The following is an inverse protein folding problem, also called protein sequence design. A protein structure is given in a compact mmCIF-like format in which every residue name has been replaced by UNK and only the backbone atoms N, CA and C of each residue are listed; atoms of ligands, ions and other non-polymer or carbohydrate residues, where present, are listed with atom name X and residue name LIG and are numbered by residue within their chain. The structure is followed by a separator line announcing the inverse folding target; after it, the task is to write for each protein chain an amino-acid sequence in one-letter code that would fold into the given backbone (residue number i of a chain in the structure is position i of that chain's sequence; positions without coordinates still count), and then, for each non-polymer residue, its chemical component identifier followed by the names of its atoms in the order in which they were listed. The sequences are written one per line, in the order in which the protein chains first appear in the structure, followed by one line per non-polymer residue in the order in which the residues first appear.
data_IF_672254103541
#
_entry.id   IF_672254103541
#
_cell.length_a   1.000
_cell.length_b   1.000
_cell.length_c   1.000
_cell.angle_alpha   90.00
_cell.angle_beta   90.00
_cell.angle_gamma   90.00
#
_symmetry.space_group_name_H-M   'P 1'
#
loop_
_entity.id
_entity.type
_entity.pdbx_description
1 polymer ?
#
# COMPACT_ATOMS: atom_id res chain seq x y z
N UNK A 1 -8.72 -24.39 -52.69
CA UNK A 1 -7.50 -25.35 -52.72
C UNK A 1 -6.35 -24.36 -51.84
N UNK A 2 -6.04 -22.85 -51.79
CA UNK A 2 -5.27 -21.49 -51.72
C UNK A 2 -5.91 -21.70 -50.38
N UNK A 3 -7.06 -21.44 -49.95
CA UNK A 3 -7.63 -21.94 -48.55
C UNK A 3 -7.34 -22.73 -47.37
N UNK A 4 -6.94 -23.95 -47.94
CA UNK A 4 -6.96 -25.30 -46.50
C UNK A 4 -5.40 -25.21 -46.46
N UNK A 5 -4.87 -24.86 -47.28
CA UNK A 5 -2.94 -24.83 -47.31
C UNK A 5 -2.60 -23.45 -46.53
N UNK A 6 -3.28 -22.16 -47.30
CA UNK A 6 -3.46 -20.94 -45.84
C UNK A 6 -3.86 -21.19 -44.02
N UNK A 7 -4.98 -22.37 -44.20
CA UNK A 7 -5.77 -22.56 -42.55
C UNK A 7 -4.62 -23.82 -41.97
N UNK A 8 -3.91 -24.78 -42.83
CA UNK A 8 -2.92 -25.52 -42.41
C UNK A 8 -1.53 -24.78 -42.39
N UNK A 9 -1.08 -24.07 -42.74
CA UNK A 9 0.25 -23.31 -42.36
C UNK A 9 -0.53 -22.22 -41.19
N UNK A 10 -0.83 -21.53 -40.99
CA UNK A 10 -1.47 -20.87 -39.99
C UNK A 10 -1.62 -21.80 -38.68
N UNK A 11 -2.34 -22.86 -38.66
CA UNK A 11 -2.83 -23.53 -37.51
C UNK A 11 -1.41 -24.46 -37.45
N UNK A 12 -0.05 -24.85 -38.73
CA UNK A 12 0.97 -25.34 -38.44
C UNK A 12 1.69 -24.30 -37.36
N UNK A 13 1.90 -23.14 -37.64
CA UNK A 13 2.68 -22.10 -37.34
C UNK A 13 2.09 -21.46 -35.78
N UNK A 14 0.86 -21.55 -35.27
CA UNK A 14 0.76 -21.66 -34.05
C UNK A 14 1.03 -22.99 -33.11
N UNK A 15 0.76 -24.09 -33.80
CA UNK A 15 1.48 -25.32 -32.94
C UNK A 15 3.04 -25.44 -32.68
N UNK A 16 3.78 -24.57 -33.65
CA UNK A 16 5.43 -24.72 -33.39
C UNK A 16 5.56 -23.41 -32.37
N UNK A 17 4.09 -22.68 -32.40
CA UNK A 17 4.89 -21.41 -31.30
C UNK A 17 4.80 -21.93 -30.23
N UNK A 18 3.63 -22.71 -30.16
CA UNK A 18 2.93 -23.07 -28.59
C UNK A 18 4.08 -24.49 -27.99
N UNK A 19 4.75 -24.92 -29.24
CA UNK A 19 5.32 -26.29 -28.86
C UNK A 19 7.09 -25.68 -28.31
N UNK A 20 6.86 -24.42 -28.72
CA UNK A 20 8.50 -23.73 -28.44
C UNK A 20 8.13 -22.92 -27.03
N UNK A 21 7.06 -22.11 -26.81
CA UNK A 21 6.97 -22.03 -25.63
C UNK A 21 6.60 -22.86 -24.43
N UNK A 22 5.92 -24.19 -24.60
CA UNK A 22 5.88 -25.52 -23.89
C UNK A 22 7.44 -26.08 -23.80
N UNK A 23 8.21 -25.81 -24.42
CA UNK A 23 9.98 -26.12 -24.29
C UNK A 23 10.89 -25.00 -23.33
N UNK A 24 10.66 -23.89 -23.72
CA UNK A 24 10.93 -22.85 -23.12
C UNK A 24 10.49 -22.76 -21.30
N UNK A 25 9.35 -23.26 -21.32
CA UNK A 25 8.45 -23.27 -20.15
C UNK A 25 9.56 -24.68 -19.28
N UNK A 26 9.96 -25.60 -20.08
CA UNK A 26 10.50 -26.84 -19.36
C UNK A 26 11.52 -26.52 -19.27
N UNK A 27 12.37 -25.78 -19.84
CA UNK A 27 13.94 -25.26 -19.43
C UNK A 27 13.88 -24.50 -18.56
N UNK A 28 12.99 -23.64 -18.26
CA UNK A 28 13.03 -22.15 -17.15
C UNK A 28 12.83 -23.09 -16.22
N UNK A 29 11.58 -24.51 -15.86
CA UNK A 29 11.28 -25.03 -14.49
C UNK A 29 12.74 -25.93 -14.56
N UNK A 30 13.55 -26.65 -15.08
CA UNK A 30 14.51 -27.07 -15.16
C UNK A 30 15.63 -25.89 -14.61
N UNK A 31 15.94 -25.29 -15.06
CA UNK A 31 16.71 -24.62 -14.48
C UNK A 31 16.49 -23.38 -12.97
N UNK A 32 15.01 -23.37 -12.50
CA UNK A 32 14.92 -22.86 -11.37
C UNK A 32 15.19 -24.23 -10.57
N UNK A 33 14.99 -25.80 -10.99
CA UNK A 33 14.97 -26.92 -10.04
C UNK A 33 16.69 -27.11 -9.84
N UNK A 34 17.29 -26.64 -10.84
CA UNK A 34 18.88 -26.58 -10.60
C UNK A 34 19.67 -25.86 -9.66
N UNK A 35 19.02 -24.27 -9.97
CA UNK A 35 19.15 -23.20 -8.91
C UNK A 35 18.93 -23.51 -7.14
N UNK A 36 17.51 -24.50 -7.09
CA UNK A 36 17.13 -24.94 -5.65
C UNK A 36 17.60 -25.92 -5.53
N UNK A 37 18.16 -26.58 -5.79
CA UNK A 37 19.14 -27.93 -5.60
C UNK A 37 20.71 -27.79 -5.28
N UNK A 38 21.27 -26.31 -6.19
CA UNK A 38 22.49 -25.76 -5.80
C UNK A 38 22.41 -25.17 -5.17
N UNK A 39 22.20 -25.03 -3.46
CA UNK A 39 22.20 -24.41 -2.57
C UNK A 39 23.39 -22.66 -2.72
N UNK A 40 23.03 -21.63 -2.79
CA UNK A 40 24.28 -20.36 -3.47
C UNK A 40 25.00 -20.60 -1.48
N UNK A 41 25.86 -21.22 -1.72
CA UNK A 41 26.66 -20.53 -0.46
C UNK A 41 26.37 -19.28 0.33
N UNK A 42 26.91 -19.02 1.45
CA UNK A 42 27.12 -17.88 1.75
C UNK A 42 28.23 -17.20 0.83
N UNK A 43 29.09 -17.77 0.62
CA UNK A 43 30.47 -17.49 0.02
C UNK A 43 29.89 -16.77 -1.80
N UNK A 44 28.54 -17.06 -2.26
CA UNK A 44 28.24 -16.79 -3.46
C UNK A 44 27.73 -15.68 -3.49
N UNK A 45 26.38 -15.62 -2.32
CA UNK A 45 26.19 -13.79 -2.15
C UNK A 45 27.03 -12.73 -1.93
N UNK A 46 28.23 -13.35 -1.22
CA UNK A 46 29.30 -11.93 -1.26
C UNK A 46 30.03 -11.93 -2.51
N UNK A 47 30.04 -12.95 -2.99
CA UNK A 47 30.83 -12.87 -4.74
C UNK A 47 29.90 -12.19 -5.42
N UNK A 48 28.22 -11.91 -4.97
CA UNK A 48 27.49 -11.26 -5.97
C UNK A 48 26.93 -9.80 -5.54
N UNK A 49 27.70 -9.94 -4.37
CA UNK A 49 27.60 -8.49 -3.31
C UNK A 49 26.98 -8.06 -2.70
N UNK A 50 25.98 -9.45 -2.67
CA UNK A 50 24.57 -9.26 -1.66
C UNK A 50 25.38 -9.87 -0.03
N UNK A 51 24.93 -9.00 0.58
CA UNK A 51 25.29 -9.31 2.02
C UNK A 51 24.03 -9.29 2.83
N UNK A 52 24.24 -9.92 3.88
CA UNK A 52 23.18 -9.87 5.13
C UNK A 52 22.31 -11.24 4.94
N UNK A 53 22.54 -11.63 4.21
CA UNK A 53 22.16 -13.02 3.77
C UNK A 53 23.06 -14.46 4.49
N UNK A 54 22.67 -15.24 4.96
CA UNK A 54 23.54 -16.44 4.98
C UNK A 54 23.53 -17.86 4.19
N UNK A 55 22.40 -17.71 3.36
CA UNK A 55 22.42 -18.80 2.55
C UNK A 55 21.13 -19.91 3.35
N UNK A 56 20.63 -19.27 4.52
CA UNK A 56 19.40 -19.74 5.23
C UNK A 56 18.48 -18.83 5.66
N UNK A 57 19.05 -17.50 6.09
CA UNK A 57 18.38 -16.63 6.60
C UNK A 57 19.00 -15.25 6.71
N UNK A 58 18.35 -13.62 7.05
CA UNK A 58 18.82 -12.56 7.17
C UNK A 58 19.76 -12.26 8.44
N UNK A 59 20.96 -12.23 8.34
CA UNK A 59 21.61 -11.82 9.47
C UNK A 59 21.59 -10.43 10.01
N UNK A 60 21.78 -9.51 8.98
CA UNK A 60 21.55 -8.06 8.54
C UNK A 60 20.66 -7.94 7.32
N UNK A 61 19.41 -6.82 8.44
CA UNK A 61 18.31 -6.89 7.35
C UNK A 61 18.58 -5.11 6.52
N UNK A 62 19.32 -4.62 7.29
CA UNK A 62 19.49 -3.15 6.42
C UNK A 62 20.82 -3.38 5.58
N UNK A 63 21.94 -4.14 5.92
CA UNK A 63 22.74 -4.56 5.31
C UNK A 63 22.10 -4.99 3.82
N UNK A 64 21.52 -6.49 4.24
CA UNK A 64 20.53 -6.73 2.75
C UNK A 64 20.34 -6.08 1.73
N UNK A 65 18.81 -5.40 2.67
CA UNK A 65 18.31 -4.17 1.81
C UNK A 65 19.16 -3.27 0.87
N UNK A 66 20.27 -2.78 1.29
CA UNK A 66 21.22 -1.88 0.55
C UNK A 66 21.74 -2.51 -0.30
N UNK A 67 22.72 -3.94 -0.37
CA UNK A 67 23.02 -4.72 -1.11
C UNK A 67 22.37 -5.10 -1.97
N UNK A 68 21.28 -5.62 -1.84
CA UNK A 68 20.24 -6.75 -2.64
C UNK A 68 19.84 -5.61 -3.88
N UNK A 69 19.39 -4.30 -3.49
CA UNK A 69 18.83 -3.05 -3.77
C UNK A 69 20.04 -3.06 -5.14
N UNK A 70 20.97 -2.41 -4.45
CA UNK A 70 22.46 -2.12 -5.33
C UNK A 70 22.40 -3.30 -6.26
N UNK A 71 22.72 -4.87 -6.04
CA UNK A 71 22.87 -5.53 -7.18
C UNK A 71 21.33 -5.92 -8.32
N UNK A 72 20.09 -5.54 -7.90
CA UNK A 72 19.45 -5.02 -9.24
C UNK A 72 19.77 -4.21 -9.77
N UNK A 73 19.66 -2.92 -8.85
CA UNK A 73 20.10 -1.50 -10.34
C UNK A 73 21.26 -1.59 -10.96
N UNK A 74 22.22 -2.61 -10.84
CA UNK A 74 23.57 -2.54 -11.70
C UNK A 74 23.09 -3.10 -12.64
N UNK A 75 22.08 -4.49 -12.38
CA UNK A 75 21.61 -5.66 -13.26
C UNK A 75 20.49 -4.95 -14.54
N UNK A 76 19.56 -3.80 -13.63
CA UNK A 76 18.65 -3.67 -14.42
C UNK A 76 18.97 -2.95 -15.75
N UNK A 77 18.09 -2.63 -16.87
CA UNK A 77 17.86 -1.91 -18.13
C UNK A 77 17.80 -1.02 -17.45
N UNK A 78 16.58 -0.92 -16.89
CA UNK A 78 15.61 0.00 -16.63
C UNK A 78 15.55 0.31 -14.80
N UNK A 79 16.22 1.35 -14.62
CA UNK A 79 16.21 1.60 -13.37
C UNK A 79 14.38 1.93 -12.59
N UNK A 80 13.67 2.25 -13.27
CA UNK A 80 12.30 2.74 -12.75
C UNK A 80 11.98 1.31 -11.66
N UNK A 81 11.42 1.90 -10.57
CA UNK A 81 11.47 1.07 -9.31
C UNK A 81 10.75 0.24 -9.43
N UNK A 82 9.48 0.29 -9.91
CA UNK A 82 8.58 -0.90 -10.71
C UNK A 82 9.22 -1.64 -10.94
N UNK A 83 10.47 -1.91 -12.18
CA UNK A 83 11.29 -2.95 -12.74
C UNK A 83 12.39 -3.29 -12.11
N UNK A 84 12.60 -2.28 -11.20
CA UNK A 84 13.92 -2.73 -10.43
C UNK A 84 13.32 -3.93 -8.57
N UNK A 85 11.97 -3.63 -8.28
CA UNK A 85 11.32 -4.07 -6.97
C UNK A 85 10.56 -5.71 -8.06
N UNK A 86 10.77 -5.46 -9.25
CA UNK A 86 9.69 -6.49 -9.94
C UNK A 86 10.75 -7.52 -10.35
N UNK A 87 12.40 -7.48 -10.83
CA UNK A 87 13.65 -7.84 -10.52
C UNK A 87 13.74 -8.58 -9.36
N UNK A 88 14.07 -7.75 -8.10
CA UNK A 88 13.73 -8.19 -6.74
C UNK A 88 13.33 -9.05 -6.72
N UNK A 89 11.91 -9.48 -7.05
CA UNK A 89 10.67 -10.05 -6.91
C UNK A 89 11.45 -11.41 -7.33
N UNK A 90 12.27 -11.52 -8.62
CA UNK A 90 12.25 -12.66 -9.04
C UNK A 90 13.13 -13.17 -8.78
N UNK A 91 14.53 -12.16 -8.06
CA UNK A 91 15.52 -12.82 -7.90
C UNK A 91 15.65 -13.61 -6.77
N UNK A 92 14.54 -13.29 -5.81
CA UNK A 92 13.94 -14.21 -4.95
C UNK A 92 14.15 -15.75 -4.89
N UNK A 93 13.46 -16.07 -5.84
CA UNK A 93 13.22 -17.35 -6.55
C UNK A 93 14.50 -18.20 -6.63
N UNK A 94 15.18 -16.85 -8.37
CA UNK A 94 16.45 -17.00 -9.07
C UNK A 94 17.67 -17.43 -7.96
N UNK A 95 17.90 -16.51 -7.12
CA UNK A 95 18.66 -16.93 -5.88
C UNK A 95 18.40 -17.71 -4.74
N UNK A 96 17.56 -18.63 -5.33
CA UNK A 96 17.18 -19.07 -3.82
C UNK A 96 16.53 -19.20 -2.28
N UNK A 97 16.36 -17.57 -2.18
CA UNK A 97 16.59 -16.84 -1.03
C UNK A 97 15.15 -16.82 -0.50
N UNK A 98 14.07 -17.00 -1.24
CA UNK A 98 12.59 -17.40 -0.79
C UNK A 98 12.23 -18.22 -1.95
N UNK A 99 12.21 -19.28 -1.98
CA UNK A 99 11.88 -20.66 -2.49
C UNK A 99 10.19 -20.98 -2.65
N UNK A 100 9.96 -21.11 -4.08
CA UNK A 100 8.51 -21.83 -4.13
C UNK A 100 8.59 -22.83 -4.42
N UNK A 101 7.84 -23.55 -5.00
CA UNK A 101 7.56 -25.07 -5.26
C UNK A 101 7.87 -24.73 -6.96
N UNK A 102 8.72 -25.93 -7.50
CA UNK A 102 9.16 -25.45 -8.63
C UNK A 102 8.14 -26.21 -9.58
N UNK A 103 7.78 -26.92 -9.45
CA UNK A 103 6.35 -27.74 -10.57
C UNK A 103 5.85 -27.26 -10.93
N UNK A 104 5.15 -25.77 -10.35
CA UNK A 104 4.20 -25.03 -10.37
C UNK A 104 4.46 -23.80 -10.94
N UNK A 105 5.69 -23.40 -10.64
CA UNK A 105 6.36 -22.25 -11.52
C UNK A 105 6.39 -22.08 -13.26
N UNK A 106 5.77 -20.85 -13.33
CA UNK A 106 5.32 -20.72 -14.91
C UNK A 106 6.09 -19.38 -14.93
N UNK A 107 7.26 -18.96 -16.06
CA UNK A 107 7.96 -17.55 -16.05
C UNK A 107 7.05 -16.58 -15.80
N UNK A 108 5.70 -16.15 -17.14
CA UNK A 108 4.30 -15.13 -17.11
C UNK A 108 3.80 -15.14 -15.49
N UNK A 109 3.58 -16.37 -14.85
CA UNK A 109 3.25 -16.07 -13.39
C UNK A 109 3.84 -15.65 -12.59
N UNK A 110 5.30 -16.23 -12.65
CA UNK A 110 6.46 -14.77 -11.71
C UNK A 110 6.65 -13.62 -11.89
N UNK A 111 6.01 -13.40 -13.52
CA UNK A 111 6.53 -12.18 -14.12
C UNK A 111 5.44 -11.18 -13.60
N UNK A 112 4.01 -11.61 -13.47
CA UNK A 112 2.70 -11.20 -13.06
C UNK A 112 2.82 -11.02 -11.61
N UNK A 113 3.14 -11.69 -10.82
CA UNK A 113 3.29 -11.74 -9.14
C UNK A 113 4.30 -10.57 -8.70
N UNK A 114 5.49 -10.50 -9.00
CA UNK A 114 6.50 -9.55 -8.84
C UNK A 114 6.01 -7.81 -9.17
N UNK A 115 4.81 -7.90 -10.54
CA UNK A 115 4.07 -6.88 -10.91
C UNK A 115 3.05 -6.55 -10.20
N UNK A 116 2.12 -7.02 -8.91
CA UNK A 116 1.08 -7.49 -8.20
C UNK A 116 1.84 -7.15 -7.20
N UNK A 117 2.67 -7.50 -6.93
CA UNK A 117 3.69 -7.37 -5.00
C UNK A 117 4.15 -6.04 -5.24
N UNK A 118 4.35 -6.16 -6.53
CA UNK A 118 4.71 -3.79 -6.36
C UNK A 118 3.50 -3.04 -6.05
N UNK A 119 2.52 -2.95 -7.05
CA UNK A 119 1.28 -2.38 -6.79
C UNK A 119 0.48 -2.95 -5.26
N UNK A 120 0.88 -3.91 -5.10
CA UNK A 120 0.38 -4.22 -3.46
C UNK A 120 0.79 -3.50 -2.44
N UNK A 121 2.12 -2.47 -2.64
CA UNK A 121 3.04 -1.63 -2.08
C UNK A 121 1.94 -0.31 -1.92
N UNK A 122 1.67 -0.72 -2.69
CA UNK A 122 0.73 0.91 -2.21
C UNK A 122 -1.01 0.54 -1.44
N UNK A 123 -0.68 -0.48 -1.37
CA UNK A 123 -2.87 -1.09 -1.08
C UNK A 123 -2.38 -0.81 0.70
N UNK A 124 -3.46 -0.73 1.75
CA UNK A 124 -3.84 -1.39 3.29
C UNK A 124 -3.35 -2.68 3.00
N UNK A 125 -3.97 -3.83 2.15
CA UNK A 125 -3.86 -5.18 2.46
C UNK A 125 -3.73 -5.85 0.93
N UNK A 126 -2.96 -7.11 1.08
CA UNK A 126 -3.10 -7.99 0.17
C UNK A 126 -3.55 -9.38 0.06
N UNK A 127 -4.20 -9.98 -0.79
CA UNK A 127 -5.06 -10.81 -0.43
C UNK A 127 -4.22 -11.90 -1.77
N UNK A 128 -3.69 -13.26 -1.17
CA UNK A 128 -3.69 -14.41 -1.97
C UNK A 128 -3.68 -15.16 -1.86
N UNK A 129 -4.19 -16.75 -2.72
CA UNK A 129 -4.65 -18.70 -2.31
C UNK A 129 -2.92 -18.71 -2.27
N UNK A 130 -1.76 -17.97 -2.74
CA UNK A 130 -0.70 -18.51 -3.44
C UNK A 130 0.45 -18.73 -2.58
N UNK A 131 0.44 -18.76 -1.84
CA UNK A 131 1.80 -19.23 -0.67
C UNK A 131 3.05 -18.88 -0.97
N UNK A 132 3.49 -19.20 -2.15
CA UNK A 132 4.82 -18.83 -2.97
C UNK A 132 4.97 -17.36 -2.75
N UNK A 133 3.65 -16.68 -3.54
CA UNK A 133 3.12 -15.34 -3.49
C UNK A 133 3.56 -14.16 -2.61
N UNK A 134 2.45 -14.98 -1.70
CA UNK A 134 2.75 -14.30 0.02
C UNK A 134 3.93 -14.25 0.89
N UNK A 135 4.34 -15.58 0.38
CA UNK A 135 6.19 -15.47 1.13
C UNK A 135 6.88 -14.63 0.60
N UNK A 136 7.22 -14.17 -0.36
CA UNK A 136 7.69 -13.47 -1.30
C UNK A 136 7.53 -12.41 -1.02
N UNK A 137 6.14 -11.56 -1.34
CA UNK A 137 5.65 -10.34 -1.05
C UNK A 137 6.06 -9.92 0.51
N UNK A 138 5.87 -10.64 1.44
CA UNK A 138 6.10 -10.66 2.74
C UNK A 138 7.45 -10.01 3.27
N UNK A 139 8.53 -11.28 2.46
CA UNK A 139 10.19 -10.90 2.54
C UNK A 139 10.22 -9.66 1.77
N UNK A 140 10.16 -9.40 1.09
CA UNK A 140 10.20 -7.67 0.27
C UNK A 140 9.24 -7.04 1.38
N UNK A 141 8.41 -7.26 1.66
CA UNK A 141 7.92 -6.14 2.28
C UNK A 141 8.58 -5.76 3.98
N UNK A 142 9.04 -6.68 4.51
CA UNK A 142 9.83 -7.10 5.84
C UNK A 142 11.19 -6.33 5.40
N UNK A 143 11.59 -6.48 4.44
CA UNK A 143 12.93 -5.95 4.02
C UNK A 143 13.38 -4.35 3.88
N UNK A 144 11.87 -4.09 3.08
CA UNK A 144 11.84 -2.47 2.75
C UNK A 144 10.79 -2.06 3.72
N UNK A 145 10.25 -2.47 5.32
CA UNK A 145 9.64 -1.92 5.73
C UNK A 145 7.89 -1.29 5.58
N UNK A 146 7.68 -2.06 4.53
CA UNK A 146 6.30 -1.73 3.98
C UNK A 146 5.25 -2.15 5.05
N UNK A 147 4.64 -1.64 5.38
CA UNK A 147 3.53 -1.77 6.62
C UNK A 147 2.04 -2.52 5.82
N UNK A 148 2.12 -3.00 4.95
CA UNK A 148 0.87 -3.50 4.05
C UNK A 148 0.71 -4.57 4.70
N UNK A 149 -0.49 -4.69 4.53
CA UNK A 149 -1.01 -6.11 5.34
C UNK A 149 -0.91 -7.47 4.23
N UNK A 150 -0.35 -8.63 4.11
CA UNK A 150 -0.45 -9.55 3.41
C UNK A 150 -0.84 -10.82 3.89
N UNK A 151 -2.13 -11.41 3.58
CA UNK A 151 -2.93 -12.31 4.30
C UNK A 151 -2.79 -13.19 3.26
N UNK A 152 -3.33 -13.75 4.16
CA UNK A 152 -4.30 -15.53 3.09
C UNK A 152 -5.63 -14.90 2.89
N UNK A 153 -6.12 -15.87 1.88
CA UNK A 153 -7.74 -15.80 2.07
C UNK A 153 -8.40 -16.07 3.12
N UNK A 154 -8.13 -17.13 4.31
CA UNK A 154 -8.45 -17.39 5.22
C UNK A 154 -8.27 -16.43 6.51
N UNK A 155 -6.85 -15.66 6.56
CA UNK A 155 -6.88 -14.76 7.06
C UNK A 155 -7.73 -13.60 7.10
N UNK A 156 -7.70 -13.13 5.40
CA UNK A 156 -8.08 -12.18 5.08
C UNK A 156 -10.46 -12.20 5.61
N UNK A 157 -10.78 -13.77 5.46
CA UNK A 157 -11.66 -13.77 5.61
C UNK A 157 -12.13 -13.44 7.38
N UNK A 158 -10.91 -13.91 8.74
CA UNK A 158 -11.23 -13.39 9.94
C UNK A 158 -11.24 -12.14 10.31
N UNK A 159 -10.08 -11.52 9.23
CA UNK A 159 -9.84 -9.85 9.02
C UNK A 159 -11.64 -9.06 9.10
N UNK A 160 -12.37 -9.49 8.05
CA UNK A 160 -13.58 -9.20 7.74
C UNK A 160 -14.55 -9.27 8.93
N UNK A 161 -14.55 -10.23 10.13
CA UNK A 161 -15.23 -10.23 10.90
C UNK A 161 -14.98 -9.27 11.79
N UNK A 162 -14.52 -8.44 12.05
CA UNK A 162 -14.20 -7.14 12.73
C UNK A 162 -15.30 -6.62 12.29
N UNK A 163 -16.52 -5.80 12.99
CA UNK A 163 -16.64 -4.84 12.25
C UNK A 163 -16.02 -3.82 12.09
N UNK A 164 -16.07 -3.21 10.68
CA UNK A 164 -15.76 -1.69 10.39
C UNK A 164 -16.43 -1.07 11.41
N UNK A 165 -15.51 -0.07 12.50
CA UNK A 165 -16.67 0.72 13.40
C UNK A 165 -16.95 1.77 12.45
N UNK A 166 -18.01 2.02 12.20
CA UNK A 166 -18.50 2.97 11.49
C UNK A 166 -18.55 4.34 12.74
N UNK A 167 -17.57 4.90 13.36
CA UNK A 167 -17.03 5.84 14.17
C UNK A 167 -18.03 6.90 13.40
N UNK A 168 -19.24 8.06 14.51
CA UNK A 168 -19.61 8.84 14.26
C UNK A 168 -18.98 10.14 14.74
N UNK A 169 -19.65 11.19 14.52
CA UNK A 169 -19.00 12.24 14.22
C UNK A 169 -19.35 12.35 16.14
N UNK A 170 -19.83 11.45 16.41
CA UNK A 170 -20.03 11.90 18.14
C UNK A 170 -18.71 10.96 18.67
N UNK A 171 -18.14 9.87 18.02
CA UNK A 171 -17.31 9.37 18.43
C UNK A 171 -15.44 10.43 17.99
N UNK A 172 -15.60 11.15 16.85
CA UNK A 172 -14.41 12.11 16.86
C UNK A 172 -14.17 13.42 17.90
N UNK A 173 -15.79 13.86 18.40
CA UNK A 173 -15.70 14.83 19.19
C UNK A 173 -15.31 14.21 20.94
N UNK A 174 -16.08 13.11 21.24
CA UNK A 174 -15.36 12.04 22.11
C UNK A 174 -14.05 11.95 21.80
N UNK A 175 -13.17 11.01 21.10
CA UNK A 175 -11.87 11.20 21.05
C UNK A 175 -11.24 12.64 21.21
N UNK A 176 -11.39 13.97 20.75
CA UNK A 176 -11.03 14.98 21.36
C UNK A 176 -10.89 15.22 22.48
N UNK A 177 -11.90 15.06 22.91
CA UNK A 177 -12.36 15.57 24.63
C UNK A 177 -11.51 14.65 25.72
N UNK A 178 -11.27 13.39 25.08
CA UNK A 178 -10.77 12.42 25.64
C UNK A 178 -9.15 12.39 25.76
N UNK A 179 -8.42 13.66 24.75
CA UNK A 179 -7.13 13.35 24.47
C UNK A 179 -6.24 13.80 26.08
N UNK A 180 -5.42 13.10 26.31
CA UNK A 180 -4.11 13.47 27.37
C UNK A 180 -3.19 14.08 26.53
N UNK A 181 -2.98 15.15 26.33
CA UNK A 181 -2.05 15.83 25.37
C UNK A 181 -0.61 15.48 26.53
N UNK A 182 -0.65 14.92 27.23
CA UNK A 182 0.17 14.62 27.72
C UNK A 182 1.46 13.35 27.36
N UNK A 183 0.57 13.20 27.07
CA UNK A 183 1.09 11.58 25.94
C UNK A 183 0.63 11.87 24.32
N UNK A 184 0.75 12.97 24.03
CA UNK A 184 1.03 13.15 22.32
C UNK A 184 2.15 13.77 22.35
N UNK A 185 2.56 13.16 21.10
CA UNK A 185 4.02 14.12 20.98
C UNK A 185 4.17 15.57 20.21
N UNK A 186 4.68 16.32 20.52
CA UNK A 186 4.98 17.29 20.47
C UNK A 186 6.04 17.79 19.59
N UNK A 187 5.30 18.04 18.44
CA UNK A 187 6.34 18.84 17.74
C UNK A 187 6.18 20.23 17.07
N UNK A 188 7.71 20.66 16.52
CA UNK A 188 7.62 21.94 16.40
C UNK A 188 8.23 22.35 15.09
N UNK A 189 7.90 23.28 14.31
CA UNK A 189 8.03 23.80 12.72
C UNK A 189 8.10 24.96 12.30
N UNK A 190 8.59 25.59 11.64
CA UNK A 190 8.32 27.07 10.94
C UNK A 190 7.11 27.54 10.94
N UNK A 191 5.47 26.22 10.87
CA UNK A 191 4.18 27.11 11.11
C UNK A 191 4.07 26.88 12.49
N UNK A 192 4.69 26.55 13.64
CA UNK A 192 4.17 26.76 15.07
C UNK A 192 5.06 25.29 15.74
N UNK A 193 3.56 25.34 17.13
CA UNK A 193 3.71 24.30 17.88
C UNK A 193 2.29 23.41 18.02
N UNK A 194 2.58 22.03 17.43
CA UNK A 194 1.56 21.64 17.30
C UNK A 194 1.66 19.65 17.79
N UNK A 195 0.17 18.86 18.10
CA UNK A 195 0.27 18.06 19.10
C UNK A 195 -0.37 16.53 18.54
N UNK A 196 0.35 15.75 17.87
CA UNK A 196 -0.16 14.29 17.13
C UNK A 196 -0.25 13.69 18.47
N UNK A 197 -1.60 12.79 18.42
CA UNK A 197 -1.88 11.68 18.63
C UNK A 197 -2.03 10.33 17.44
N UNK A 198 -2.04 9.35 17.91
CA UNK A 198 -2.32 7.95 17.26
C UNK A 198 -3.65 7.76 17.40
N UNK A 199 -4.65 7.64 16.33
CA UNK A 199 -5.59 7.01 16.83
C UNK A 199 -6.54 5.74 16.48
N UNK A 200 -5.91 4.79 17.53
CA UNK A 200 -6.56 2.69 17.10
C UNK A 200 -7.83 2.94 18.39
N UNK A 201 -8.99 2.86 17.48
CA UNK A 201 -8.92 2.55 16.26
C UNK A 201 -9.09 3.71 14.95
N UNK A 202 -9.36 3.50 13.96
CA UNK A 202 -9.28 4.85 13.05
C UNK A 202 -10.80 5.17 12.94
N UNK A 203 -10.97 6.40 12.78
CA UNK A 203 -11.89 7.00 12.45
C UNK A 203 -12.32 7.46 11.02
N UNK A 204 -13.84 6.98 10.60
CA UNK A 204 -14.43 6.68 9.53
C UNK A 204 -13.22 5.55 8.80
N UNK A 205 -12.94 4.59 9.20
CA UNK A 205 -11.97 3.59 8.47
C UNK A 205 -11.17 4.18 7.81
N UNK A 206 -10.75 5.53 8.03
CA UNK A 206 -9.97 6.04 7.36
C UNK A 206 -8.24 7.09 7.93
N UNK A 207 -8.98 8.18 8.74
CA UNK A 207 -8.05 8.71 9.70
C UNK A 207 -7.55 7.84 10.62
N UNK A 208 -6.65 8.14 11.03
CA UNK A 208 -5.68 6.95 12.09
C UNK A 208 -4.69 8.32 12.71
N UNK A 209 -4.66 9.64 12.69
CA UNK A 209 -4.04 10.39 13.30
C UNK A 209 -4.71 11.87 13.48
N UNK A 210 -4.52 12.02 14.83
CA UNK A 210 -5.20 13.31 15.16
C UNK A 210 -4.33 14.50 15.48
N UNK A 211 -4.76 15.85 15.05
CA UNK A 211 -3.01 16.72 15.09
C UNK A 211 -4.21 17.73 15.82
N UNK A 212 -3.50 18.57 16.94
CA UNK A 212 -4.22 19.48 17.85
C UNK A 212 -2.88 20.63 17.29
N UNK A 213 -3.71 22.11 16.61
CA UNK A 213 -2.80 23.34 16.03
C UNK A 213 -3.68 24.20 16.81
N UNK A 214 -3.19 24.92 18.26
CA UNK A 214 -3.99 25.72 18.84
C UNK A 214 -3.77 26.77 18.13
N UNK A 215 -4.48 27.86 17.97
CA UNK A 215 -4.42 29.15 16.87
C UNK A 215 -5.68 30.43 17.98
N UNK A 216 -4.66 31.64 17.79
CA UNK A 216 -5.52 32.46 18.85
C UNK A 216 -6.89 32.44 19.23
N UNK A 217 -7.63 32.47 17.71
CA UNK A 217 -9.36 32.21 17.97
C UNK A 217 -9.55 30.84 17.90
N UNK A 218 -9.18 30.04 17.16
CA UNK A 218 -10.08 28.58 17.21
C UNK A 218 -8.65 27.28 17.59
N UNK A 219 -8.87 26.50 18.22
CA UNK A 219 -8.63 25.38 18.59
C UNK A 219 -9.04 24.35 17.93
N UNK A 220 -8.51 24.32 16.67
CA UNK A 220 -8.18 23.53 15.71
C UNK A 220 -7.60 21.83 15.84
N UNK A 221 -8.22 20.81 15.46
CA UNK A 221 -8.24 19.27 15.84
C UNK A 221 -8.57 19.01 14.37
N UNK A 222 -7.17 18.20 13.79
CA UNK A 222 -7.09 17.99 11.99
C UNK A 222 -6.74 16.67 12.36
N UNK A 223 -7.81 15.72 11.67
CA UNK A 223 -8.10 14.30 11.70
C UNK A 223 -7.50 13.86 10.24
N UNK A 224 -6.63 13.04 10.10
CA UNK A 224 -5.64 12.73 9.16
C UNK A 224 -4.92 11.69 9.20
N UNK A 225 -4.85 10.87 7.26
CA UNK A 225 -4.17 9.42 7.35
C UNK A 225 -3.21 9.79 7.06
N UNK A 226 -1.92 8.71 7.83
CA UNK A 226 -0.67 8.62 7.88
C UNK A 226 -0.54 7.06 7.64
N UNK A 227 -0.16 6.71 6.34
CA UNK A 227 0.59 5.94 5.56
C UNK A 227 1.71 5.41 5.71
N UNK A 228 2.08 4.06 6.11
CA UNK A 228 3.28 3.49 6.97
C UNK A 228 3.80 2.48 5.21
N UNK A 229 3.13 2.59 4.33
CA UNK A 229 3.24 1.98 2.77
C UNK A 229 3.53 3.04 1.72
N UNK A 230 3.75 2.63 0.76
CA UNK A 230 4.34 3.55 -0.40
C UNK A 230 3.55 4.68 -0.75
N UNK A 231 2.16 4.28 -0.27
CA UNK A 231 0.98 5.15 -1.19
C UNK A 231 0.69 6.50 -0.43
N UNK A 232 0.47 7.63 -0.90
CA UNK A 232 1.18 9.01 -1.48
C UNK A 232 -0.75 9.59 -1.44
N UNK A 233 -1.86 9.05 -1.97
CA UNK A 233 -2.53 9.52 -2.85
C UNK A 233 -3.91 9.36 -1.89
N UNK A 234 -5.36 9.93 -1.39
CA UNK A 234 -6.39 9.16 -1.15
C UNK A 234 -7.34 8.52 -2.68
N UNK A 235 -8.33 7.48 -2.68
CA UNK A 235 -8.89 7.33 -3.47
C UNK A 235 -10.27 8.12 -3.77
N UNK A 236 -10.46 8.87 -4.44
CA UNK A 236 -11.89 9.34 -5.21
C UNK A 236 -13.44 8.58 -4.07
N UNK A 237 -13.57 7.54 -4.06
CA UNK A 237 -14.44 6.74 -3.63
C UNK A 237 -13.99 6.71 -2.03
N UNK A 238 -12.55 7.04 -1.43
CA UNK A 238 -12.72 7.56 -0.01
C UNK A 238 -13.36 8.82 0.58
N UNK A 239 -13.03 9.67 -0.53
CA UNK A 239 -13.86 11.16 -0.36
C UNK A 239 -15.13 10.71 -0.74
N UNK A 240 -15.60 10.20 -1.36
CA UNK A 240 -16.76 9.68 -1.12
C UNK A 240 -17.72 9.35 -0.36
N UNK A 241 -17.08 7.70 -0.09
CA UNK A 241 -17.49 7.50 1.14
C UNK A 241 -17.51 8.49 2.43
N UNK A 242 -16.12 8.62 3.18
CA UNK A 242 -16.17 10.11 4.17
C UNK A 242 -17.33 11.21 3.52
N UNK A 243 -17.37 11.36 2.89
CA UNK A 243 -18.34 12.97 2.07
C UNK A 243 -19.75 12.27 2.76
N UNK A 244 -20.32 11.53 1.98
CA UNK A 244 -21.44 10.91 2.04
C UNK A 244 -21.69 10.52 3.66
N UNK A 245 -20.66 10.09 4.14
CA UNK A 245 -20.95 9.82 5.66
C UNK A 245 -21.42 10.84 6.75
N UNK A 246 -20.39 12.09 6.30
CA UNK A 246 -20.68 13.32 7.11
C UNK A 246 -22.07 13.82 6.81
N UNK A 247 -22.12 14.12 5.38
CA UNK A 247 -23.75 14.80 4.79
C UNK A 247 -24.51 13.80 5.49
N UNK A 248 -25.01 12.36 5.76
CA UNK A 248 -25.84 11.54 6.28
C UNK A 248 -25.62 11.91 8.25
N UNK A 249 -24.51 12.25 8.61
CA UNK A 249 -24.87 12.46 9.93
C UNK A 249 -25.18 14.09 10.53
N UNK A 250 -25.01 15.34 9.14
CA UNK A 250 -24.53 16.32 9.72
C UNK A 250 -25.77 16.92 8.83
N UNK A 251 -26.68 16.31 7.71
CA UNK A 251 -27.22 16.84 6.86
C UNK A 251 -26.34 17.83 5.70
N UNK A 252 -27.13 18.47 4.95
CA UNK A 252 -26.57 19.23 3.59
C UNK A 252 -24.98 20.40 3.89
N UNK A 253 -24.33 20.46 3.30
CA UNK A 253 -23.00 21.35 3.40
C UNK A 253 -23.60 22.94 3.25
N UNK A 254 -23.05 23.61 4.02
CA UNK A 254 -23.08 24.70 4.02
C UNK A 254 -23.09 25.56 2.63
N UNK A 255 -23.47 24.96 1.49
CA UNK A 255 -23.57 24.95 0.30
C UNK A 255 -24.82 24.75 -0.01
N UNK A 256 -25.65 23.66 0.74
CA UNK A 256 -26.76 22.91 0.95
C UNK A 256 -26.88 21.98 -0.39
N UNK A 257 -25.33 21.45 -0.42
CA UNK A 257 -24.90 20.04 -1.04
C UNK A 257 -25.75 18.92 -0.24
N UNK A 258 -26.22 17.58 -1.01
CA UNK A 258 -26.79 16.78 0.03
C UNK A 258 -26.65 15.20 -0.41
N UNK A 259 -25.58 15.18 -1.65
CA UNK A 259 -24.76 13.86 -2.04
C UNK A 259 -23.39 14.08 -3.15
N UNK A 260 -22.83 14.36 -2.46
CA UNK A 260 -20.98 14.50 -2.81
C UNK A 260 -21.00 13.18 -4.14
N UNK A 261 -20.87 13.27 -5.13
CA UNK A 261 -20.30 12.41 -6.24
C UNK A 261 -18.87 12.70 -6.83
N UNK A 262 -18.13 11.75 -7.55
CA UNK A 262 -16.77 12.07 -7.54
C UNK A 262 -16.27 12.63 -9.13
N UNK A 263 -17.75 13.56 -10.00
CA UNK A 263 -17.64 14.53 -10.36
C UNK A 263 -17.58 15.64 -9.82
N UNK A 264 -17.82 16.41 -8.87
CA UNK A 264 -17.17 16.91 -8.29
C UNK A 264 -15.28 17.36 -7.94
N UNK A 265 -15.05 16.63 -8.14
CA UNK A 265 -13.35 16.22 -7.78
C UNK A 265 -13.16 16.83 -9.26
N UNK A 266 -12.56 18.24 -9.61
CA UNK A 266 -12.31 18.43 -11.15
C UNK A 266 -11.05 19.05 -10.49
N UNK A 267 -9.67 18.30 -10.64
CA UNK A 267 -8.52 18.52 -10.20
C UNK A 267 -7.66 17.94 -9.60
N UNK A 268 -6.51 18.33 -9.29
CA UNK A 268 -5.63 17.46 -7.63
C UNK A 268 -5.78 18.19 -6.72
N UNK A 269 -7.27 19.36 -6.56
CA UNK A 269 -6.81 19.78 -5.17
C UNK A 269 -8.78 19.92 -5.07
N UNK A 270 -9.50 19.58 -3.54
CA UNK A 270 -10.95 19.42 -4.08
C UNK A 270 -11.03 20.47 -2.39
N UNK A 271 -11.80 21.91 -2.92
CA UNK A 271 -12.32 22.50 -1.62
C UNK A 271 -12.76 22.30 -0.63
N UNK A 272 -13.17 20.78 -0.68
CA UNK A 272 -14.18 20.25 0.22
C UNK A 272 -15.13 20.33 0.61
N UNK A 273 -15.62 20.29 1.54
CA UNK A 273 -17.43 20.23 2.67
C UNK A 273 -17.26 21.12 4.04
N UNK A 274 -18.22 21.83 3.99
CA UNK A 274 -18.54 22.71 5.33
C UNK A 274 -19.10 22.51 6.06
N UNK A 275 -19.50 22.42 7.53
CA UNK A 275 -20.37 22.30 7.97
C UNK A 275 -20.30 23.52 9.06
N UNK A 276 -21.23 24.47 9.28
CA UNK A 276 -21.43 26.00 9.92
C UNK A 276 -21.99 24.89 11.29
N UNK A 277 -21.59 24.80 12.78
CA UNK A 277 -22.44 24.98 13.58
C UNK A 277 -22.32 25.66 14.84
N UNK A 278 -23.39 25.93 15.57
CA UNK A 278 -22.88 27.13 16.86
C UNK A 278 -21.66 27.38 17.25
N UNK A 279 -21.15 26.21 17.81
CA UNK A 279 -19.76 26.53 18.62
C UNK A 279 -18.82 25.60 17.42
N UNK A 280 -18.89 24.98 16.24
CA UNK A 280 -18.03 24.09 15.77
C UNK A 280 -17.72 24.29 14.45
N UNK A 281 -17.01 24.54 13.93
CA UNK A 281 -16.89 24.54 12.16
C UNK A 281 -16.41 22.98 12.02
N UNK A 282 -16.99 22.51 10.88
CA UNK A 282 -16.06 21.08 10.46
C UNK A 282 -16.01 21.43 9.11
N UNK A 283 -14.87 21.02 8.52
CA UNK A 283 -14.39 21.31 7.40
C UNK A 283 -14.06 19.70 6.80
N UNK A 284 -13.82 19.38 5.70
CA UNK A 284 -13.49 17.91 4.84
C UNK A 284 -12.88 18.64 3.78
N UNK A 285 -11.69 18.34 3.25
CA UNK A 285 -11.10 19.13 2.44
C UNK A 285 -9.93 18.05 1.96
N UNK A 286 -9.73 18.11 1.01
CA UNK A 286 -8.20 17.52 -0.11
C UNK A 286 -7.37 18.38 -0.32
N UNK A 287 -6.11 18.31 -0.23
CA UNK A 287 -5.04 19.10 -0.78
C UNK A 287 -3.80 17.92 -0.47
N UNK A 288 -3.44 17.49 -1.52
CA UNK A 288 -2.51 16.07 -1.42
C UNK A 288 -2.77 14.43 -0.78
N UNK A 289 -3.39 15.12 0.84
CA UNK A 289 -4.05 14.55 1.42
C UNK A 289 -5.45 14.65 1.54
N UNK A 290 -6.53 14.27 2.19
CA UNK A 290 -7.72 14.40 2.74
C UNK A 290 -7.27 14.49 4.13
N UNK A 291 -8.03 15.57 4.66
CA UNK A 291 -7.91 16.10 5.91
C UNK A 291 -9.62 16.33 6.46
N UNK A 292 -10.08 15.64 7.79
CA UNK A 292 -10.94 16.40 8.62
C UNK A 292 -10.71 17.15 9.51
N UNK A 293 -11.09 18.16 9.61
CA UNK A 293 -10.52 19.37 10.48
C UNK A 293 -12.61 19.62 11.58
N UNK A 294 -11.98 20.23 12.60
CA UNK A 294 -12.89 20.39 13.82
C UNK A 294 -12.23 21.94 14.04
N UNK A 295 -13.15 23.03 14.22
CA UNK A 295 -12.33 23.87 14.79
C UNK A 295 -13.53 24.40 15.84
N UNK A 296 -13.09 24.22 17.08
CA UNK A 296 -14.28 25.20 18.12
C UNK A 296 -13.42 26.54 18.54
N UNK A 297 -14.59 27.19 18.18
CA UNK A 297 -14.09 28.83 18.80
C UNK A 297 -13.94 28.50 20.00
N UNK A 298 -12.32 29.39 20.68
CA UNK A 298 -12.16 29.35 21.73
C UNK A 298 -12.68 30.45 22.80
N UNK A 299 -13.57 30.03 23.61
CA UNK A 299 -14.27 31.11 24.91
C UNK A 299 -12.92 31.68 25.61
N UNK A 300 -11.80 32.61 24.81
CA UNK A 300 -11.31 33.23 25.22
C UNK A 300 -12.10 34.31 25.05
N UNK A 301 -13.23 34.62 26.00
CA UNK A 301 -13.70 36.35 26.30
C UNK A 301 -14.46 35.76 27.64
N UNK A 302 -13.68 36.07 28.77
CA UNK A 302 -14.49 36.89 30.30
C UNK A 302 -13.29 36.88 31.22
#
# INVERSE_FOLDING_TARGET
MFTKILKGMEVMSFFDLSEELIEDQKKFRNFIRYLHNNALSSKIYESLGIKGFDGQGLTDKGLFRETYLDYHIKQSIDTHMNSVFANMYHGLEILGIVKGRPRKQRMMNMINDGKHSYFGAFCDIVVSSDDDFLNKTKFLYDVFDIKTSVLSTEEFRHHLKFPILKNTISDCIESIRGLDFAKMLKVTNEEGEYLIAVLSPKVYGYFNRLVFAPREQFDNFYFLRERENWSSGTLAKEIEYITNSLITELGPDFNEKEVFNGKEFMGEEWDGRIWVMPEVLIELGYKNSLSLRFGFLNDYES
#
